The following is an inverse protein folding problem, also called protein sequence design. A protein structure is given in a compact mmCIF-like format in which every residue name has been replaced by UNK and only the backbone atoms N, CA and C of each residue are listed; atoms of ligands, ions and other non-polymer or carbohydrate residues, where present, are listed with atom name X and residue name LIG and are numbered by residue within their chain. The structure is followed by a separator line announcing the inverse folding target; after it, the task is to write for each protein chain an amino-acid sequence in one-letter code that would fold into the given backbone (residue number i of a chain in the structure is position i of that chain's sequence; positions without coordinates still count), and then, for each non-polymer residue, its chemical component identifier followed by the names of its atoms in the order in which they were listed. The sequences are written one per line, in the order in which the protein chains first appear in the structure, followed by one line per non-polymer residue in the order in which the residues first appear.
data_IF_038806884752
#
_entry.id   IF_038806884752
#
_cell.length_a   1.000
_cell.length_b   1.000
_cell.length_c   1.000
_cell.angle_alpha   90.00
_cell.angle_beta   90.00
_cell.angle_gamma   90.00
#
_symmetry.space_group_name_H-M   'P 1'
#
loop_
_entity.id
_entity.type
_entity.pdbx_description
1 polymer ?
#
# COMPACT_ATOMS: atom_id res chain seq x y z
N UNK A 1 -71.41 -13.39 -5.13
CA UNK A 1 -69.70 -13.40 -4.76
C UNK A 1 -69.54 -13.48 -3.20
N UNK A 2 -68.27 -14.10 -3.10
CA UNK A 2 -67.95 -14.63 -1.95
C UNK A 2 -66.32 -13.69 -1.19
N UNK A 3 -66.42 -13.02 -0.52
CA UNK A 3 -65.60 -11.98 0.02
C UNK A 3 -64.58 -13.07 0.74
N UNK A 4 -63.55 -13.85 0.64
CA UNK A 4 -62.72 -14.32 1.52
C UNK A 4 -62.11 -12.83 2.53
N UNK A 5 -61.56 -13.09 3.87
CA UNK A 5 -60.97 -12.77 4.36
C UNK A 5 -59.68 -11.77 3.60
N UNK A 6 -59.23 -10.90 3.77
CA UNK A 6 -57.99 -9.99 2.90
C UNK A 6 -58.15 -10.30 1.21
N UNK A 7 -59.34 -9.88 0.93
CA UNK A 7 -59.74 -10.03 -0.40
C UNK A 7 -60.69 -8.57 -0.56
N UNK A 8 -60.91 -8.49 -1.81
CA UNK A 8 -61.48 -7.09 -1.79
C UNK A 8 -62.11 -7.28 -3.44
N UNK A 9 -63.50 -6.94 -3.75
CA UNK A 9 -63.44 -7.02 -5.07
C UNK A 9 -63.77 -5.79 -5.40
N UNK A 10 -63.33 -5.38 -6.95
CA UNK A 10 -63.35 -4.13 -7.59
C UNK A 10 -64.39 -4.01 -8.23
N UNK A 11 -65.17 -2.73 -8.07
CA UNK A 11 -66.47 -2.67 -8.64
C UNK A 11 -66.58 -1.11 -9.42
N UNK A 12 -67.20 -1.47 -10.59
CA UNK A 12 -67.60 0.25 -11.12
C UNK A 12 -69.06 0.02 -11.45
N UNK A 13 -69.41 1.41 -11.07
CA UNK A 13 -70.39 1.82 -11.15
C UNK A 13 -70.87 2.29 -13.13
N UNK A 14 -71.99 2.06 -13.10
CA UNK A 14 -72.85 1.24 -15.36
C UNK A 14 -73.19 3.42 -14.70
N UNK A 15 -74.14 3.43 -14.09
CA UNK A 15 -74.78 4.52 -14.25
C UNK A 15 -74.69 5.55 -12.07
N UNK A 16 -75.22 6.71 -12.29
CA UNK A 16 -75.45 7.30 -11.28
C UNK A 16 -76.50 6.67 -10.73
N UNK A 17 -76.03 6.51 -9.57
CA UNK A 17 -76.89 5.55 -8.12
C UNK A 17 -76.21 5.68 -7.05
N UNK A 18 -77.18 5.55 -5.73
CA UNK A 18 -76.57 5.65 -4.35
C UNK A 18 -76.17 4.14 -3.98
N UNK A 19 -75.10 3.92 -3.57
CA UNK A 19 -74.77 2.06 -3.01
C UNK A 19 -75.08 2.33 -1.73
N UNK A 20 -74.94 0.40 -1.39
CA UNK A 20 -75.34 0.06 -0.39
C UNK A 20 -75.04 0.61 0.97
N UNK A 21 -73.60 1.23 0.80
CA UNK A 21 -73.18 2.38 1.95
C UNK A 21 -73.97 3.85 2.21
N UNK A 22 -74.83 3.92 1.04
CA UNK A 22 -75.07 5.10 0.95
C UNK A 22 -74.24 6.24 0.47
N UNK A 23 -73.88 6.11 -0.18
CA UNK A 23 -72.18 6.87 -0.88
C UNK A 23 -72.96 7.09 -1.87
N UNK A 24 -73.39 8.46 -2.96
CA UNK A 24 -73.63 8.51 -4.25
C UNK A 24 -72.65 8.01 -5.03
N UNK A 25 -72.87 7.16 -6.13
CA UNK A 25 -71.83 6.88 -7.39
C UNK A 25 -71.86 7.36 -8.20
N UNK A 26 -71.01 8.12 -8.90
CA UNK A 26 -71.09 8.11 -10.15
C UNK A 26 -70.98 7.72 -11.49
N UNK A 27 -71.28 7.44 -12.63
CA UNK A 27 -71.00 6.68 -13.59
C UNK A 27 -69.76 6.88 -13.96
N UNK A 28 -69.36 5.28 -14.14
CA UNK A 28 -67.55 4.75 -14.50
C UNK A 28 -67.08 5.39 -13.27
N UNK A 29 -67.55 5.47 -12.38
CA UNK A 29 -66.51 5.83 -10.59
C UNK A 29 -66.05 3.98 -10.55
N UNK A 30 -64.91 3.68 -9.77
CA UNK A 30 -64.64 2.39 -9.26
C UNK A 30 -64.40 2.66 -7.93
N UNK A 31 -64.77 1.40 -7.16
CA UNK A 31 -64.45 1.18 -5.61
C UNK A 31 -63.98 -0.07 -5.31
N UNK A 32 -63.88 -0.17 -4.11
CA UNK A 32 -63.77 -1.29 -3.35
C UNK A 32 -64.32 -2.18 -2.20
N UNK A 33 -64.77 -3.35 -2.36
CA UNK A 33 -65.96 -3.56 -1.31
C UNK A 33 -64.76 -4.82 -0.80
N UNK A 34 -64.38 -4.31 0.65
CA UNK A 34 -63.47 -5.39 1.95
C UNK A 34 -64.47 -5.73 2.37
N UNK A 35 -65.97 -5.78 3.04
CA UNK A 35 -66.84 -6.39 3.67
C UNK A 35 -67.01 -7.79 3.85
N UNK A 36 -66.23 -8.50 4.67
CA UNK A 36 -66.22 -10.04 4.70
C UNK A 36 -67.53 -10.89 4.20
N UNK A 37 -67.58 -11.54 3.47
CA UNK A 37 -69.36 -12.30 2.87
C UNK A 37 -69.66 -12.72 2.10
N UNK A 38 -70.71 -12.59 1.88
CA UNK A 38 -71.69 -12.77 0.05
C UNK A 38 -71.88 -11.41 0.06
N UNK A 39 -71.17 -10.97 -1.32
CA UNK A 39 -71.66 -9.71 -1.83
C UNK A 39 -72.73 -9.64 -2.92
N UNK A 40 -73.78 -9.31 -2.97
CA UNK A 40 -74.50 -9.61 -4.43
C UNK A 40 -74.76 -8.19 -5.13
N UNK A 41 -74.07 -8.34 -6.35
CA UNK A 41 -74.05 -7.02 -7.38
C UNK A 41 -75.51 -6.71 -7.84
N UNK A 42 -75.02 -5.15 -7.29
CA UNK A 42 -76.31 -4.31 -8.14
C UNK A 42 -76.66 -4.16 -9.21
N UNK A 43 -77.88 -3.88 -10.24
CA UNK A 43 -78.29 -4.03 -11.30
C UNK A 43 -77.12 -2.71 -12.05
N UNK A 44 -77.10 -1.69 -10.90
CA UNK A 44 -75.66 -0.38 -12.10
C UNK A 44 -74.46 -1.09 -11.67
N UNK A 45 -74.33 -2.16 -10.83
CA UNK A 45 -72.98 -2.37 -10.23
C UNK A 45 -72.14 -3.41 -11.18
N UNK A 46 -71.12 -3.25 -11.85
CA UNK A 46 -70.07 -3.96 -12.79
C UNK A 46 -69.09 -3.96 -11.86
N UNK A 47 -68.50 -5.71 -11.48
CA UNK A 47 -67.13 -6.26 -11.61
C UNK A 47 -66.42 -6.10 -12.39
N UNK A 48 -65.21 -5.48 -11.86
CA UNK A 48 -64.28 -5.61 -12.46
C UNK A 48 -63.26 -6.70 -12.48
N UNK A 49 -62.95 -6.85 -11.13
CA UNK A 49 -62.24 -8.10 -10.67
C UNK A 49 -62.08 -7.85 -9.23
N UNK A 50 -61.09 -9.34 -8.61
CA UNK A 50 -60.81 -9.46 -7.05
C UNK A 50 -59.17 -9.20 -6.96
N UNK A 51 -59.23 -7.85 -6.04
CA UNK A 51 -57.95 -7.51 -5.35
C UNK A 51 -57.42 -8.79 -4.05
N UNK A 52 -56.10 -9.06 -3.76
CA UNK A 52 -55.88 -9.27 -2.83
C UNK A 52 -54.57 -8.27 -1.79
N UNK A 53 -54.81 -8.64 -0.56
CA UNK A 53 -54.01 -7.99 0.37
C UNK A 53 -52.64 -8.21 0.27
N UNK A 54 -51.83 -7.48 -0.08
CA UNK A 54 -50.17 -7.85 0.13
C UNK A 54 -50.05 -8.17 1.45
N UNK A 55 -49.44 -9.03 2.18
CA UNK A 55 -49.23 -9.28 3.41
C UNK A 55 -47.77 -8.55 4.03
N UNK A 56 -47.68 -7.32 5.22
CA UNK A 56 -46.77 -7.01 5.60
C UNK A 56 -46.05 -7.76 6.55
N UNK A 57 -44.30 -7.69 6.65
CA UNK A 57 -43.92 -8.31 7.84
C UNK A 57 -42.95 -7.04 8.06
N UNK A 58 -42.55 -7.05 9.80
CA UNK A 58 -41.43 -6.43 9.83
C UNK A 58 -39.95 -6.13 8.80
N UNK A 59 -40.33 -7.46 7.79
CA UNK A 59 -39.14 -7.22 6.87
C UNK A 59 -38.92 -6.74 5.54
N UNK A 60 -40.57 -6.66 5.15
CA UNK A 60 -41.40 -6.10 4.04
C UNK A 60 -42.16 -4.90 4.08
N UNK A 61 -41.55 -4.18 3.76
CA UNK A 61 -42.22 -2.93 3.48
C UNK A 61 -43.47 -2.59 2.06
N UNK A 62 -44.07 -1.94 2.28
CA UNK A 62 -45.42 -2.02 1.29
C UNK A 62 -44.92 -0.61 -0.20
N UNK A 63 -44.11 -0.71 -0.83
CA UNK A 63 -44.69 1.16 -1.54
C UNK A 63 -46.00 1.01 -2.72
N UNK A 64 -46.16 2.07 -2.55
CA UNK A 64 -47.25 3.11 -3.19
C UNK A 64 -47.07 3.96 -3.76
N UNK A 65 -47.57 4.16 -4.87
CA UNK A 65 -47.81 5.78 -5.67
C UNK A 65 -49.54 5.93 -6.03
N UNK A 66 -49.79 7.47 -5.82
CA UNK A 66 -51.14 7.73 -6.09
C UNK A 66 -50.86 8.22 -7.63
N UNK A 67 -52.40 7.28 -7.91
CA UNK A 67 -52.53 7.80 -9.22
C UNK A 67 -53.49 9.15 -9.38
N UNK A 68 -54.70 9.46 -8.29
CA UNK A 68 -55.39 10.45 -8.21
C UNK A 68 -54.96 11.04 -6.54
N UNK A 69 -55.71 12.37 -6.48
CA UNK A 69 -55.47 13.20 -5.27
C UNK A 69 -56.65 12.59 -4.33
N UNK A 70 -56.01 11.78 -2.85
CA UNK A 70 -57.07 11.09 -2.61
C UNK A 70 -56.74 11.15 -0.84
N UNK A 71 -57.67 10.74 0.19
CA UNK A 71 -57.06 10.54 1.51
C UNK A 71 -57.34 8.65 1.61
N UNK A 72 -56.05 8.24 2.14
CA UNK A 72 -56.12 7.18 2.50
C UNK A 72 -56.55 6.42 3.80
N UNK A 73 -56.72 5.33 3.98
CA UNK A 73 -57.22 4.69 5.18
C UNK A 73 -56.81 4.58 6.67
N UNK A 74 -56.19 5.45 6.08
CA UNK A 74 -55.19 5.83 7.32
C UNK A 74 -55.70 7.84 7.95
N UNK A 75 -56.28 7.67 7.04
CA UNK A 75 -56.83 9.66 6.76
C UNK A 75 -55.70 10.47 6.47
N UNK A 76 -54.43 10.17 5.81
CA UNK A 76 -53.14 10.59 5.19
C UNK A 76 -53.86 10.87 3.54
N UNK A 77 -53.55 12.16 3.31
CA UNK A 77 -54.10 13.23 2.08
C UNK A 77 -52.68 12.79 1.39
N UNK A 78 -52.97 12.27 0.23
CA UNK A 78 -51.86 12.07 -1.06
C UNK A 78 -52.41 12.68 -2.30
N UNK A 79 -51.63 13.55 -3.14
CA UNK A 79 -51.47 13.84 -4.26
C UNK A 79 -51.22 13.32 -5.25
N UNK A 80 -51.86 13.26 -6.91
CA UNK A 80 -51.27 12.54 -7.63
C UNK A 80 -49.84 12.44 -7.72
N UNK A 81 -49.33 11.30 -8.39
CA UNK A 81 -47.89 11.22 -8.25
C UNK A 81 -46.94 11.28 -6.54
N UNK A 82 -47.70 11.28 -5.86
CA UNK A 82 -46.95 10.81 -4.17
C UNK A 82 -46.43 9.79 -3.76
N UNK A 83 -45.77 9.31 -3.17
CA UNK A 83 -45.26 8.26 -3.02
C UNK A 83 -44.86 7.73 -1.45
N UNK A 84 -45.08 6.39 -1.10
CA UNK A 84 -45.23 6.16 0.35
C UNK A 84 -44.92 5.02 0.79
N UNK A 85 -44.80 4.72 1.45
CA UNK A 85 -44.54 3.18 2.72
C UNK A 85 -45.57 2.65 3.18
N UNK A 86 -45.86 1.98 3.42
CA UNK A 86 -47.27 1.19 4.44
C UNK A 86 -46.30 0.40 5.18
N UNK A 87 -45.38 0.08 6.32
CA UNK A 87 -44.86 -1.34 6.97
C UNK A 87 -46.50 -1.61 8.13
N UNK A 88 -45.70 -2.55 8.42
CA UNK A 88 -46.23 -3.84 9.59
C UNK A 88 -46.61 -2.69 10.30
N UNK A 89 -45.96 -1.76 10.93
CA UNK A 89 -46.05 -0.62 12.36
C UNK A 89 -47.84 0.19 11.80
N UNK A 90 -48.35 0.30 10.48
CA UNK A 90 -49.84 0.68 10.04
C UNK A 90 -50.36 -0.45 10.16
N UNK A 91 -50.93 -1.65 9.24
CA UNK A 91 -51.17 -2.72 9.45
C UNK A 91 -50.47 -3.93 9.03
N UNK A 92 -50.93 -4.77 8.99
CA UNK A 92 -50.47 -6.43 8.65
C UNK A 92 -51.01 -7.00 7.27
N UNK A 93 -51.97 -6.79 6.76
CA UNK A 93 -52.15 -6.55 5.52
C UNK A 93 -53.17 -5.40 4.63
N UNK A 94 -52.57 -4.95 3.56
CA UNK A 94 -52.90 -4.06 3.29
C UNK A 94 -53.56 -4.21 1.30
N UNK A 95 -54.53 -3.65 1.55
CA UNK A 95 -55.52 -3.84 0.20
C UNK A 95 -54.92 -2.87 -0.16
N UNK A 96 -54.75 -3.02 -1.89
CA UNK A 96 -54.34 -1.52 -2.70
C UNK A 96 -55.60 -1.10 -3.11
N UNK A 97 -56.18 0.33 -2.94
CA UNK A 97 -56.83 1.03 -3.40
C UNK A 97 -57.10 1.71 -5.04
N UNK A 98 -57.96 2.12 -5.04
CA UNK A 98 -58.73 1.81 -6.38
C UNK A 98 -57.42 3.27 -7.04
N UNK A 99 -57.73 4.33 -6.33
CA UNK A 99 -56.55 5.27 -6.57
C UNK A 99 -55.01 4.99 -6.12
N UNK A 100 -54.60 4.31 -5.93
CA UNK A 100 -53.37 3.58 -5.53
C UNK A 100 -52.68 2.36 -6.72
N UNK A 101 -51.41 2.58 -6.79
CA UNK A 101 -50.99 1.91 -7.28
C UNK A 101 -49.69 1.07 -6.76
N UNK A 102 -49.49 0.02 -6.08
CA UNK A 102 -48.17 -0.69 -6.12
C UNK A 102 -47.27 -1.04 -6.79
N UNK A 103 -46.11 -0.10 -7.07
CA UNK A 103 -44.71 0.44 -7.39
C UNK A 103 -43.99 -1.35 -7.05
N UNK A 104 -43.58 -1.55 -6.20
CA UNK A 104 -43.16 -2.56 -5.67
C UNK A 104 -42.93 -3.38 -3.71
N UNK A 105 -42.31 -4.30 -3.81
CA UNK A 105 -41.99 -4.62 -2.09
C UNK A 105 -40.71 -3.80 -1.66
N UNK A 106 -40.06 -3.60 -0.51
CA UNK A 106 -39.07 -2.66 -0.24
C UNK A 106 -38.57 -3.53 1.16
N UNK A 107 -37.52 -4.34 1.41
CA UNK A 107 -37.30 -4.92 2.01
C UNK A 107 -36.36 -4.17 2.62
N UNK A 108 -36.60 -5.07 4.37
CA UNK A 108 -36.20 -3.96 5.18
C UNK A 108 -34.60 -3.44 5.38
N UNK A 109 -33.41 -2.68 5.26
CA UNK A 109 -32.67 -2.41 5.85
C UNK A 109 -32.18 -2.71 7.08
N UNK A 110 -31.23 -3.25 7.56
CA UNK A 110 -30.53 -3.96 8.54
C UNK A 110 -28.98 -2.98 8.83
N UNK A 111 -29.15 -2.58 9.85
CA UNK A 111 -27.40 -2.62 10.31
C UNK A 111 -27.39 -2.79 11.67
N UNK A 112 -25.45 -3.61 11.69
CA UNK A 112 -25.34 -3.80 12.92
C UNK A 112 -24.49 -3.00 13.57
N UNK A 113 -24.00 -3.36 14.82
CA UNK A 113 -23.46 -2.22 15.61
C UNK A 113 -22.28 -1.76 14.79
N UNK A 114 -21.26 -2.75 14.05
CA UNK A 114 -20.12 -2.20 13.33
C UNK A 114 -20.26 -1.93 11.82
N UNK A 115 -21.53 -1.74 11.68
CA UNK A 115 -21.92 -1.05 10.18
C UNK A 115 -22.60 0.59 9.90
N UNK A 116 -22.62 0.56 9.06
CA UNK A 116 -23.06 2.28 8.06
C UNK A 116 -23.44 2.19 6.81
N UNK A 117 -24.02 3.25 6.80
CA UNK A 117 -24.63 3.21 5.02
C UNK A 117 -24.59 4.84 4.83
N UNK A 118 -24.59 5.03 4.01
CA UNK A 118 -24.75 6.94 3.21
C UNK A 118 -26.14 6.59 2.12
N UNK A 119 -27.30 7.34 2.61
CA UNK A 119 -28.47 7.38 2.10
C UNK A 119 -28.24 8.83 1.13
N UNK A 120 -28.18 8.69 -0.47
CA UNK A 120 -28.34 9.80 -1.20
C UNK A 120 -30.05 10.14 -0.95
N UNK A 121 -30.40 11.47 -0.99
CA UNK A 121 -31.40 12.10 -1.36
C UNK A 121 -32.34 11.90 0.03
N UNK A 122 -31.79 11.95 1.20
CA UNK A 122 -32.56 11.16 2.20
C UNK A 122 -34.28 12.57 2.24
N UNK A 123 -34.94 11.78 2.78
CA UNK A 123 -36.57 12.64 2.66
C UNK A 123 -36.44 13.65 3.94
N UNK A 124 -37.08 14.81 3.80
CA UNK A 124 -37.72 15.43 5.38
C UNK A 124 -38.97 14.88 5.64
N UNK A 125 -38.93 15.41 6.95
CA UNK A 125 -40.23 15.24 7.67
C UNK A 125 -41.10 15.31 6.79
N UNK A 126 -41.57 16.42 5.92
CA UNK A 126 -42.27 17.09 5.08
C UNK A 126 -42.45 15.92 3.83
N UNK A 127 -41.76 14.66 4.04
CA UNK A 127 -42.35 13.69 2.61
C UNK A 127 -41.80 13.98 1.03
N UNK A 128 -40.39 14.89 1.38
CA UNK A 128 -40.28 15.30 -0.16
C UNK A 128 -38.36 15.24 0.20
N UNK A 129 -37.99 14.56 -0.91
CA UNK A 129 -36.37 13.82 -1.08
C UNK A 129 -35.31 15.31 -1.00
N UNK A 130 -34.25 15.23 -0.68
CA UNK A 130 -33.62 16.53 -0.06
C UNK A 130 -32.44 16.00 -1.54
N UNK A 131 -32.80 16.28 -2.34
CA UNK A 131 -31.72 15.94 -3.87
C UNK A 131 -30.69 16.37 -3.82
N UNK A 132 -29.62 15.95 -3.76
CA UNK A 132 -27.65 16.13 -3.75
C UNK A 132 -27.44 15.88 -2.37
N UNK A 133 -28.47 15.80 -1.18
CA UNK A 133 -28.13 15.61 0.45
C UNK A 133 -27.88 14.37 0.60
N UNK A 134 -26.52 14.62 1.32
CA UNK A 134 -26.15 13.17 1.94
C UNK A 134 -26.69 12.65 3.69
N UNK A 135 -27.55 11.60 3.77
CA UNK A 135 -27.08 11.00 5.57
C UNK A 135 -26.67 10.08 5.72
N UNK A 136 -25.44 10.25 6.70
CA UNK A 136 -24.53 9.07 7.38
C UNK A 136 -25.71 8.30 8.65
N UNK A 137 -25.91 6.94 7.81
CA UNK A 137 -26.69 6.22 8.99
C UNK A 137 -25.65 5.33 9.62
N UNK A 138 -25.44 4.83 11.10
CA UNK A 138 -24.74 4.36 11.73
C UNK A 138 -24.88 3.82 13.07
N UNK A 139 -24.76 2.47 13.38
CA UNK A 139 -24.78 1.52 14.58
C UNK A 139 -25.88 0.86 14.38
N UNK A 140 -26.30 -0.15 15.07
CA UNK A 140 -27.96 -0.66 15.01
C UNK A 140 -29.03 0.01 15.13
N UNK A 141 -29.46 -0.49 13.41
CA UNK A 141 -30.82 0.45 12.89
C UNK A 141 -31.17 -0.40 12.18
N UNK A 142 -32.73 -0.66 11.98
CA UNK A 142 -33.56 -1.05 11.32
C UNK A 142 -34.18 -0.28 10.40
N UNK A 143 -34.48 0.13 9.30
CA UNK A 143 -35.44 0.82 8.85
C UNK A 143 -35.43 0.62 7.30
N UNK A 144 -36.52 1.54 6.30
CA UNK A 144 -36.85 1.22 4.97
C UNK A 144 -36.70 2.06 4.62
N UNK A 145 -36.10 2.48 2.76
CA UNK A 145 -35.66 3.60 2.36
C UNK A 145 -37.01 4.10 1.84
N UNK A 146 -37.12 5.21 2.10
CA UNK A 146 -38.21 5.69 1.46
C UNK A 146 -38.08 6.28 0.12
N UNK A 147 -39.34 6.29 -0.66
CA UNK A 147 -39.28 6.63 -2.23
C UNK A 147 -38.41 7.87 -2.50
N UNK A 148 -37.70 7.50 -3.03
CA UNK A 148 -36.37 8.49 -3.83
C UNK A 148 -35.47 8.31 -2.62
N UNK A 149 -34.70 7.91 -1.58
CA UNK A 149 -33.72 7.50 -1.12
C UNK A 149 -32.83 6.53 -1.56
N UNK A 150 -31.68 6.88 -1.73
CA UNK A 150 -30.67 5.44 -2.71
C UNK A 150 -29.74 5.21 -1.87
N UNK A 151 -29.40 4.50 -1.89
CA UNK A 151 -28.01 3.51 -0.88
C UNK A 151 -26.81 3.22 -2.42
N UNK A 152 -26.15 4.20 -2.66
CA UNK A 152 -25.17 4.31 -3.65
C UNK A 152 -23.92 2.78 -3.36
N UNK A 153 -23.70 3.01 -2.10
CA UNK A 153 -22.66 2.30 -1.54
C UNK A 153 -22.75 0.48 -0.38
N UNK A 154 -24.36 0.48 -0.58
CA UNK A 154 -25.16 -0.35 0.47
C UNK A 154 -24.72 -0.32 2.01
N UNK A 155 -24.78 -1.39 2.55
CA UNK A 155 -24.07 -1.35 3.59
C UNK A 155 -23.21 -1.66 3.52
N UNK A 156 -21.74 -1.04 4.42
CA UNK A 156 -20.73 -1.24 4.74
C UNK A 156 -20.00 -1.38 6.35
N UNK A 157 -19.20 -1.89 6.45
CA UNK A 157 -18.38 -2.32 7.40
C UNK A 157 -17.43 -1.31 8.03
N UNK A 158 -17.59 -0.60 9.16
CA UNK A 158 -16.78 0.29 9.70
C UNK A 158 -15.28 -0.25 9.79
N UNK A 159 -14.29 0.55 9.62
CA UNK A 159 -13.01 0.08 9.43
C UNK A 159 -12.50 -0.05 11.13
N UNK A 160 -12.29 -1.12 11.51
CA UNK A 160 -11.67 -1.81 12.72
C UNK A 160 -9.81 -1.22 12.02
N UNK A 161 -9.41 -0.54 13.14
CA UNK A 161 -8.07 -0.32 13.06
C UNK A 161 -7.58 -1.04 14.30
N UNK A 162 -6.72 -2.04 13.74
CA UNK A 162 -5.42 -2.23 15.04
C UNK A 162 -4.24 -1.60 15.37
N UNK A 163 -3.93 -1.90 16.48
CA UNK A 163 -2.33 -1.08 16.30
C UNK A 163 -1.42 -0.94 16.00
N UNK A 164 -1.14 -1.79 14.62
CA UNK A 164 0.09 -1.73 14.03
C UNK A 164 -0.98 -1.08 12.30
N UNK A 165 -1.90 -0.91 12.39
CA UNK A 165 -3.07 -0.44 11.46
C UNK A 165 -3.24 1.46 11.41
N UNK A 166 -3.45 1.96 10.13
CA UNK A 166 -3.77 3.56 10.07
C UNK A 166 -4.55 3.52 8.94
N UNK A 167 -5.82 4.82 8.64
CA UNK A 167 -6.17 5.33 7.21
C UNK A 167 -5.08 6.29 6.88
N UNK A 168 -5.17 6.72 6.20
CA UNK A 168 -4.96 7.91 5.39
C UNK A 168 -6.55 8.50 4.88
N UNK A 169 -6.80 9.53 4.70
CA UNK A 169 -7.90 9.95 4.61
C UNK A 169 -7.92 11.25 3.72
N UNK A 170 -8.74 12.11 3.07
CA UNK A 170 -8.84 13.05 2.36
C UNK A 170 -10.20 13.28 2.49
N UNK A 171 -9.94 15.01 3.01
CA UNK A 171 -11.21 16.05 3.13
C UNK A 171 -11.31 16.38 1.94
N UNK A 172 -12.85 15.98 1.29
CA UNK A 172 -13.50 16.54 0.16
C UNK A 172 -14.53 17.81 0.02
N UNK A 173 -15.03 18.20 1.43
CA UNK A 173 -15.49 19.26 2.13
C UNK A 173 -14.91 19.66 3.24
N UNK A 174 -15.18 21.07 3.44
CA UNK A 174 -14.78 21.70 4.85
C UNK A 174 -15.77 21.21 5.79
N UNK A 175 -14.74 20.63 6.63
CA UNK A 175 -15.74 20.23 8.07
C UNK A 175 -15.11 20.28 9.22
N UNK A 176 -15.26 20.28 10.47
CA UNK A 176 -14.97 20.18 11.76
C UNK A 176 -14.80 18.50 12.27
N UNK A 177 -12.97 18.39 12.30
CA UNK A 177 -12.89 17.24 12.74
C UNK A 177 -12.93 16.85 14.09
N UNK A 178 -13.92 16.21 14.60
CA UNK A 178 -14.25 15.63 16.25
C UNK A 178 -13.35 14.53 16.80
N UNK A 179 -12.87 13.91 15.84
CA UNK A 179 -12.43 13.04 16.11
C UNK A 179 -10.75 12.28 15.88
N UNK A 180 -10.22 13.54 15.35
CA UNK A 180 -8.66 13.82 15.81
C UNK A 180 -8.10 14.03 16.98
N UNK A 181 -7.13 12.59 16.91
CA UNK A 181 -6.85 12.50 18.46
C UNK A 181 -5.69 12.87 18.68
N UNK A 182 -5.88 14.22 18.57
CA UNK A 182 -4.94 15.81 19.06
C UNK A 182 -5.27 16.04 20.50
N UNK A 183 -4.56 14.60 21.82
CA UNK A 183 -5.14 14.95 23.09
C UNK A 183 -4.35 16.42 23.56
N UNK A 184 -4.67 17.45 23.54
CA UNK A 184 -3.70 18.10 24.49
C UNK A 184 -4.16 17.77 25.91
N UNK A 185 -2.80 17.51 26.30
CA UNK A 185 -2.69 17.59 28.38
C UNK A 185 -2.62 18.68 28.60
N UNK A 186 -3.80 19.73 29.04
CA UNK A 186 -3.90 21.09 30.15
C UNK A 186 -4.14 20.66 31.42
N UNK A 187 -4.25 20.22 32.37
CA UNK A 187 -4.99 20.30 33.75
C UNK A 187 -5.90 18.85 33.79
N UNK A 188 -5.14 17.66 33.32
CA UNK A 188 -6.40 16.83 33.65
C UNK A 188 -7.24 16.98 33.01
N UNK A 189 -7.82 17.63 32.10
CA UNK A 189 -9.27 17.48 31.28
C UNK A 189 -8.51 17.61 29.68
N UNK A 190 -9.44 15.86 29.65
CA UNK A 190 -8.78 15.47 27.63
C UNK A 190 -9.79 16.60 26.83
N UNK A 191 -9.15 17.77 26.98
CA UNK A 191 -10.12 18.03 25.51
C UNK A 191 -9.81 17.76 24.02
N UNK A 192 -11.01 17.26 23.20
CA UNK A 192 -10.40 16.58 21.81
C UNK A 192 -10.42 17.73 21.08
N UNK A 193 -8.27 18.32 20.53
CA UNK A 193 -8.93 19.12 19.72
C UNK A 193 -9.87 19.11 18.43
N UNK A 194 -10.61 20.06 18.07
CA UNK A 194 -11.34 20.59 17.23
C UNK A 194 -10.65 21.18 15.96
N UNK A 195 -10.47 20.17 15.10
CA UNK A 195 -9.00 20.55 14.28
C UNK A 195 -10.46 20.90 12.66
N UNK A 196 -10.05 22.04 12.08
CA UNK A 196 -11.14 22.62 10.84
C UNK A 196 -10.06 21.89 9.61
N UNK A 197 -10.87 21.10 9.04
CA UNK A 197 -10.42 20.54 7.90
C UNK A 197 -10.88 21.29 6.25
N UNK A 198 -9.73 21.64 5.35
CA UNK A 198 -10.29 22.07 3.99
C UNK A 198 -10.08 20.75 2.94
N UNK A 199 -10.85 20.93 1.91
CA UNK A 199 -10.91 20.28 1.03
C UNK A 199 -9.76 20.38 0.17
N UNK A 200 -9.19 18.72 0.25
CA UNK A 200 -7.74 18.52 -0.33
C UNK A 200 -6.70 17.90 1.19
N UNK A 201 -7.11 18.74 1.90
CA UNK A 201 -6.16 18.13 3.14
C UNK A 201 -6.36 16.73 3.37
N UNK A 202 -4.96 16.22 3.40
CA UNK A 202 -4.71 14.55 3.77
C UNK A 202 -4.32 14.23 5.49
N UNK A 203 -4.50 13.74 5.88
CA UNK A 203 -4.31 13.13 7.21
C UNK A 203 -4.27 11.68 7.69
N UNK A 204 -3.81 11.20 8.59
CA UNK A 204 -3.85 10.02 8.87
C UNK A 204 -4.31 9.46 10.66
N UNK A 205 -5.09 8.59 10.93
CA UNK A 205 -5.58 8.72 11.87
C UNK A 205 -4.69 6.80 12.25
N UNK A 206 -4.61 6.34 13.32
CA UNK A 206 -3.97 5.26 13.85
C UNK A 206 -4.62 4.22 14.42
N UNK A 207 -4.84 3.48 14.92
CA UNK A 207 -5.45 2.58 15.76
C UNK A 207 -4.46 2.58 17.27
N UNK A 208 -5.20 1.81 18.03
CA UNK A 208 -7.08 0.96 18.16
C UNK A 208 -7.94 1.82 17.75
N UNK A 209 -8.69 1.83 17.06
CA UNK A 209 -10.09 2.69 17.08
C UNK A 209 -10.88 2.13 16.19
N UNK A 210 -12.39 2.14 16.22
CA UNK A 210 -13.09 1.46 15.48
C UNK A 210 -13.73 3.07 14.29
N UNK A 211 -13.65 3.19 13.69
CA UNK A 211 -13.22 4.65 12.40
C UNK A 211 -14.58 4.67 11.12
N UNK A 212 -15.48 5.17 11.42
CA UNK A 212 -17.06 5.40 10.38
C UNK A 212 -16.63 6.98 9.71
N UNK A 213 -16.10 6.75 8.22
CA UNK A 213 -15.73 8.04 7.52
C UNK A 213 -17.17 9.00 7.78
N UNK A 214 -17.13 10.47 7.82
CA UNK A 214 -17.98 11.09 7.81
C UNK A 214 -18.30 11.39 6.48
N UNK A 215 -19.42 12.27 5.64
CA UNK A 215 -19.76 12.34 4.45
C UNK A 215 -18.92 13.18 4.07
N UNK A 216 -18.10 14.24 4.79
CA UNK A 216 -17.08 14.88 3.79
C UNK A 216 -15.99 14.66 3.77
N UNK A 217 -15.55 13.27 4.08
CA UNK A 217 -14.26 12.84 4.52
C UNK A 217 -14.39 11.35 3.43
N UNK A 218 -12.92 11.38 3.01
CA UNK A 218 -12.91 10.03 1.82
C UNK A 218 -11.75 8.99 2.31
N UNK A 219 -11.61 7.96 2.28
CA UNK A 219 -10.69 6.94 2.96
C UNK A 219 -9.63 6.65 1.38
N UNK A 220 -8.68 6.85 1.67
CA UNK A 220 -7.91 6.84 0.56
C UNK A 220 -7.02 5.13 0.53
N UNK A 221 -6.20 5.19 1.72
CA UNK A 221 -5.37 3.91 1.48
C UNK A 221 -5.62 3.41 3.34
N UNK A 222 -5.14 2.33 3.34
CA UNK A 222 -5.21 1.56 4.65
C UNK A 222 -4.00 1.22 4.86
N UNK A 223 -2.72 1.57 5.91
CA UNK A 223 -1.48 1.31 5.91
C UNK A 223 -1.23 0.41 6.95
N UNK A 224 -0.09 -0.56 6.98
CA UNK A 224 0.31 -1.26 7.93
C UNK A 224 1.41 -0.62 8.53
N UNK A 225 1.99 -0.44 9.85
CA UNK A 225 2.90 -1.05 10.23
C UNK A 225 3.90 -1.46 9.45
N UNK A 226 5.02 -1.58 8.91
CA UNK A 226 6.26 -2.21 8.47
C UNK A 226 6.67 -3.06 9.83
N UNK A 227 7.03 -3.98 10.19
CA UNK A 227 8.04 -4.62 11.00
C UNK A 227 9.20 -4.94 10.53
N UNK A 228 10.30 -3.87 11.31
CA UNK A 228 11.80 -3.79 11.29
C UNK A 228 12.67 -4.00 12.01
N UNK A 229 13.28 -5.09 11.58
CA UNK A 229 14.82 -5.66 12.51
C UNK A 229 15.72 -4.67 13.19
N UNK A 230 16.39 -5.28 13.81
CA UNK A 230 17.64 -4.15 13.80
C UNK A 230 18.53 -3.85 12.54
N UNK A 231 18.77 -4.60 11.65
CA UNK A 231 19.54 -4.96 10.16
C UNK A 231 18.58 -4.40 9.48
N UNK A 232 17.42 -4.02 9.48
CA UNK A 232 16.21 -4.15 8.26
C UNK A 232 16.10 -3.01 8.71
N UNK A 233 15.83 -1.71 7.05
CA UNK A 233 15.28 -0.43 7.05
C UNK A 233 14.95 -0.78 5.73
N UNK A 234 14.09 0.99 5.56
CA UNK A 234 13.42 1.29 4.52
C UNK A 234 13.64 2.99 4.21
N UNK A 235 13.83 3.18 3.05
CA UNK A 235 13.57 4.28 2.66
C UNK A 235 12.16 4.83 2.91
N UNK A 236 11.90 6.23 3.02
CA UNK A 236 11.28 6.87 3.07
C UNK A 236 11.37 8.48 2.70
N UNK A 237 10.54 8.27 1.35
CA UNK A 237 10.89 9.93 1.04
C UNK A 237 9.41 10.94 1.43
N UNK A 238 9.34 11.68 1.95
CA UNK A 238 8.52 12.84 1.71
C UNK A 238 8.05 13.74 0.32
N UNK A 239 6.77 13.53 0.08
CA UNK A 239 5.82 13.73 -1.32
C UNK A 239 6.10 15.46 -1.23
N UNK A 240 5.81 16.04 0.04
CA UNK A 240 6.01 17.76 -0.25
C UNK A 240 7.37 18.27 -0.20
N UNK A 241 8.36 17.88 0.48
CA UNK A 241 9.76 18.11 0.45
C UNK A 241 10.65 17.76 -0.76
N UNK A 242 10.60 16.16 -1.00
CA UNK A 242 10.73 15.71 -1.52
C UNK A 242 12.35 14.62 -1.06
N UNK A 243 12.43 15.16 0.45
CA UNK A 243 13.84 14.47 1.48
C UNK A 243 13.62 13.40 1.36
N UNK A 244 14.47 12.53 0.78
CA UNK A 244 14.16 11.21 1.09
C UNK A 244 15.28 10.88 2.88
N UNK A 245 14.80 9.60 2.93
CA UNK A 245 15.50 9.09 4.78
C UNK A 245 15.52 7.96 4.74
N UNK A 246 16.73 7.49 5.43
CA UNK A 246 16.72 5.84 6.13
C UNK A 246 15.85 5.79 7.37
N UNK A 247 15.12 4.69 7.84
CA UNK A 247 14.27 4.27 9.05
C UNK A 247 14.73 2.97 9.05
N UNK A 248 15.13 2.52 10.76
CA UNK A 248 16.10 1.62 10.57
C UNK A 248 15.66 0.90 11.93
N UNK A 249 15.64 -0.32 12.18
CA UNK A 249 15.63 -1.07 13.61
C UNK A 249 14.47 -0.79 14.12
N UNK A 250 13.24 -0.25 13.70
CA UNK A 250 11.96 -0.06 14.48
C UNK A 250 10.81 -0.25 13.80
N UNK A 251 9.86 -0.82 14.01
CA UNK A 251 8.21 -0.74 13.03
C UNK A 251 8.40 0.59 13.00
N UNK A 252 7.81 0.59 11.40
CA UNK A 252 8.00 2.10 10.75
C UNK A 252 6.53 2.08 10.25
N UNK A 253 5.57 3.06 10.40
CA UNK A 253 4.17 3.16 9.64
C UNK A 253 4.69 4.04 8.50
N UNK A 254 4.37 4.41 7.46
CA UNK A 254 4.54 5.33 6.52
C UNK A 254 3.26 6.99 6.92
N UNK A 255 3.40 7.60 6.91
CA UNK A 255 2.73 9.02 7.08
C UNK A 255 2.04 9.32 6.15
N UNK A 256 1.02 9.73 5.72
CA UNK A 256 0.24 10.84 4.63
C UNK A 256 1.03 11.34 3.83
N UNK A 257 2.15 11.87 3.80
CA UNK A 257 2.84 13.01 3.40
C UNK A 257 4.25 12.05 2.78
N UNK A 258 4.33 10.67 3.21
CA UNK A 258 5.43 9.83 3.05
C UNK A 258 5.19 8.68 2.60
N UNK A 259 6.17 8.52 1.23
CA UNK A 259 6.13 6.95 0.27
C UNK A 259 7.64 6.51 0.47
N UNK A 260 7.16 5.28 -0.04
CA UNK A 260 8.30 4.02 0.20
C UNK A 260 9.37 4.48 -1.03
N UNK A 261 10.57 4.44 -0.92
CA UNK A 261 11.24 5.13 -2.19
C UNK A 261 12.56 3.88 -2.49
N UNK A 262 12.54 3.35 -3.83
CA UNK A 262 13.95 2.71 -4.41
C UNK A 262 15.36 3.61 -4.74
N UNK A 263 16.37 2.58 -3.85
CA UNK A 263 17.40 3.68 -4.14
C UNK A 263 17.96 2.79 -5.86
N UNK A 264 17.99 3.73 -6.86
CA UNK A 264 18.60 3.20 -7.57
C UNK A 264 20.09 2.75 -7.64
N UNK A 265 20.45 1.79 -7.98
CA UNK A 265 22.11 1.34 -7.72
C UNK A 265 22.59 0.96 -9.68
N UNK A 266 23.84 1.52 -9.86
CA UNK A 266 24.25 0.66 -10.85
C UNK A 266 24.28 -0.62 -11.24
N UNK A 267 24.04 -1.17 -12.30
CA UNK A 267 24.34 -3.09 -12.59
C UNK A 267 24.84 -3.51 -12.26
N UNK A 268 26.04 -3.07 -12.61
CA UNK A 268 27.54 -3.60 -11.56
C UNK A 268 27.79 -3.74 -10.00
N UNK A 269 27.32 -2.97 -9.18
CA UNK A 269 27.07 -3.23 -8.05
C UNK A 269 25.66 -4.16 -7.73
N UNK A 270 24.73 -4.09 -8.22
CA UNK A 270 24.33 -5.17 -7.74
C UNK A 270 24.31 -6.38 -8.44
N UNK A 271 24.88 -6.39 -9.32
CA UNK A 271 25.56 -8.11 -9.60
C UNK A 271 26.67 -8.22 -8.48
N UNK A 272 27.11 -7.58 -7.82
CA UNK A 272 28.43 -7.52 -6.65
C UNK A 272 27.53 -7.62 -5.69
N UNK A 273 26.26 -7.00 -5.27
CA UNK A 273 25.90 -7.89 -3.93
C UNK A 273 25.09 -9.07 -3.90
N UNK A 274 25.33 -9.72 -5.20
CA UNK A 274 24.08 -11.09 -5.51
C UNK A 274 25.17 -11.96 -3.96
N UNK A 275 24.00 -12.57 -3.66
CA UNK A 275 24.60 -12.93 -2.48
C UNK A 275 25.43 -14.38 -2.41
N UNK A 276 25.28 -15.44 -3.58
CA UNK A 276 26.03 -16.13 -4.02
C UNK A 276 27.83 -15.69 -4.52
N UNK A 277 27.90 -14.58 -4.55
CA UNK A 277 29.17 -14.49 -4.88
C UNK A 277 29.58 -14.01 -3.30
N UNK A 278 30.78 -15.28 -3.36
CA UNK A 278 31.64 -15.25 -2.24
C UNK A 278 32.76 -14.11 -2.70
N UNK A 279 32.79 -12.89 -1.09
CA UNK A 279 33.42 -12.20 -1.30
C UNK A 279 35.42 -12.25 -1.56
N UNK A 280 35.74 -13.33 -1.02
CA UNK A 280 36.92 -13.92 -1.50
C UNK A 280 36.75 -14.55 -3.16
N UNK A 281 37.55 -14.27 -3.82
CA UNK A 281 37.41 -14.23 -5.07
C UNK A 281 38.42 -15.72 -5.22
N UNK A 282 38.18 -16.93 -5.04
CA UNK A 282 37.89 -18.33 -4.85
C UNK A 282 39.61 -18.49 -5.91
N UNK A 283 40.50 -18.73 -5.14
CA UNK A 283 41.97 -18.95 -5.95
C UNK A 283 42.22 -19.96 -7.07
N UNK A 284 41.40 -20.68 -6.96
CA UNK A 284 41.97 -21.79 -7.68
C UNK A 284 41.08 -22.62 -9.13
N UNK A 285 40.28 -21.47 -9.96
CA UNK A 285 39.68 -21.73 -11.12
C UNK A 285 39.33 -20.33 -12.08
N UNK A 286 40.31 -20.07 -12.51
CA UNK A 286 40.02 -19.41 -14.11
C UNK A 286 39.49 -20.73 -14.85
N UNK A 287 38.05 -20.51 -14.29
CA UNK A 287 36.78 -21.26 -15.62
C UNK A 287 35.83 -20.04 -15.41
N UNK A 288 35.51 -19.82 -17.31
CA UNK A 288 34.30 -18.84 -17.21
C UNK A 288 33.19 -19.64 -16.08
N UNK A 289 32.99 -18.85 -15.20
CA UNK A 289 31.52 -19.61 -14.94
C UNK A 289 30.20 -19.35 -15.82
N UNK A 290 30.17 -20.34 -16.31
CA UNK A 290 28.79 -21.03 -17.33
C UNK A 290 27.68 -21.04 -15.88
N UNK A 291 27.10 -20.68 -16.05
CA UNK A 291 25.68 -20.44 -14.82
C UNK A 291 25.50 -21.85 -14.18
N UNK A 292 26.05 -21.79 -12.77
CA UNK A 292 25.37 -23.18 -12.66
C UNK A 292 23.80 -23.28 -12.16
N UNK A 293 23.64 -24.25 -12.95
CA UNK A 293 22.11 -24.77 -13.13
C UNK A 293 21.85 -25.03 -11.49
N UNK A 294 21.65 -24.35 -10.92
CA UNK A 294 20.79 -24.52 -9.58
C UNK A 294 20.38 -23.04 -9.34
N UNK A 295 18.89 -23.19 -9.40
CA UNK A 295 17.79 -22.45 -8.83
C UNK A 295 18.00 -20.82 -9.74
N UNK A 296 17.60 -21.18 -11.27
CA UNK A 296 16.27 -19.68 -11.03
C UNK A 296 15.73 -19.65 -10.84
N UNK A 297 15.27 -20.09 -9.36
CA UNK A 297 14.58 -19.17 -8.95
C UNK A 297 14.78 -17.87 -8.55
N UNK A 298 14.49 -16.60 -10.09
CA UNK A 298 14.66 -15.53 -10.26
C UNK A 298 15.09 -14.38 -8.89
N UNK A 299 16.02 -14.20 -8.59
CA UNK A 299 16.04 -13.19 -7.19
C UNK A 299 14.96 -12.15 -8.01
N UNK A 300 13.69 -12.57 -7.27
CA UNK A 300 12.47 -11.13 -7.66
C UNK A 300 13.15 -10.19 -6.61
N UNK A 301 13.57 -8.97 -7.30
CA UNK A 301 13.50 -7.55 -6.98
C UNK A 301 12.60 -7.53 -6.46
N UNK A 302 12.92 -7.34 -4.48
CA UNK A 302 12.66 -7.20 -3.35
C UNK A 302 11.35 -6.58 -3.29
N UNK A 303 10.83 -7.19 -2.84
CA UNK A 303 8.95 -7.15 -2.89
C UNK A 303 8.86 -5.71 -2.66
N UNK A 304 9.53 -5.25 -1.42
CA UNK A 304 9.52 -4.03 -0.90
C UNK A 304 10.62 -3.09 -1.23
N UNK A 305 10.88 -1.79 -1.07
CA UNK A 305 11.85 -1.12 -1.35
C UNK A 305 12.84 -0.86 0.19
N UNK A 306 13.32 -1.64 0.28
CA UNK A 306 14.21 -2.21 1.96
C UNK A 306 15.53 -1.52 1.18
N UNK A 307 16.30 -1.04 3.00
CA UNK A 307 17.64 -0.50 2.70
C UNK A 307 18.64 -1.38 2.12
N UNK A 308 19.62 -0.99 1.86
CA UNK A 308 20.73 -2.06 0.52
C UNK A 308 21.79 -2.20 1.58
N UNK A 309 21.60 -3.29 2.34
CA UNK A 309 22.48 -3.94 3.48
C UNK A 309 24.15 -4.21 2.88
N UNK A 310 25.03 -4.86 3.46
CA UNK A 310 26.12 -5.62 2.62
C UNK A 310 27.23 -5.95 4.14
N UNK A 311 27.86 -7.24 4.30
CA UNK A 311 28.10 -7.51 4.96
C UNK A 311 29.85 -7.45 5.05
N UNK A 312 30.60 -6.61 4.81
CA UNK A 312 31.66 -6.63 4.90
C UNK A 312 32.50 -8.08 5.61
N UNK A 313 33.46 -8.57 4.75
CA UNK A 313 34.33 -9.89 5.10
C UNK A 313 35.41 -9.64 6.25
N UNK A 314 35.35 -10.62 7.19
CA UNK A 314 36.87 -9.74 8.27
C UNK A 314 38.61 -9.93 7.07
N UNK A 315 38.81 -8.95 8.02
CA UNK A 315 40.07 -7.86 7.22
C UNK A 315 39.94 -7.95 5.96
N UNK A 316 38.71 -7.06 5.78
CA UNK A 316 38.23 -6.56 4.80
C UNK A 316 37.83 -4.86 5.34
N UNK A 317 37.84 -4.19 4.29
CA UNK A 317 37.82 -2.50 4.35
C UNK A 317 36.51 -2.14 2.95
N UNK A 318 35.69 -1.85 3.14
CA UNK A 318 35.02 -0.63 2.14
C UNK A 318 34.87 0.65 2.29
N UNK A 319 34.81 1.14 1.38
CA UNK A 319 34.34 2.66 1.53
C UNK A 319 32.93 3.31 0.53
N UNK A 320 32.47 4.18 1.10
CA UNK A 320 31.35 4.65 0.85
C UNK A 320 31.57 5.84 0.50
N UNK A 321 30.65 6.67 -0.09
CA UNK A 321 30.73 7.80 -0.78
C UNK A 321 29.02 8.38 -0.01
N UNK A 322 29.19 9.58 0.45
CA UNK A 322 28.08 10.32 0.44
C UNK A 322 28.34 11.27 -1.01
N UNK A 323 27.25 11.34 -1.13
CA UNK A 323 27.21 12.30 -2.26
C UNK A 323 26.55 14.00 -2.01
N UNK A 324 25.83 13.89 -1.27
CA UNK A 324 25.08 14.74 -0.63
C UNK A 324 26.58 15.82 0.28
N UNK A 325 26.92 15.31 1.57
CA UNK A 325 27.87 15.46 2.25
C UNK A 325 29.37 15.84 1.06
N UNK A 326 29.94 14.93 0.39
CA UNK A 326 30.96 14.81 -0.14
C UNK A 326 32.11 14.29 0.64
N UNK A 327 31.54 13.04 1.38
CA UNK A 327 32.62 12.81 2.45
C UNK A 327 32.53 11.32 2.58
N UNK A 328 33.76 10.53 2.15
CA UNK A 328 33.97 8.94 2.27
C UNK A 328 33.86 8.37 3.85
N UNK A 329 33.42 7.36 3.95
CA UNK A 329 33.97 6.77 5.19
C UNK A 329 34.56 5.47 4.76
N UNK A 330 35.15 4.73 5.76
CA UNK A 330 35.58 3.77 5.48
C UNK A 330 34.98 2.84 6.67
N UNK A 331 34.51 1.63 6.45
CA UNK A 331 33.87 0.81 7.54
C UNK A 331 34.78 -0.36 6.93
N UNK A 332 35.30 -0.66 8.48
CA UNK A 332 35.98 -2.31 8.62
C UNK A 332 35.29 -3.23 9.01
N UNK A 333 35.52 -4.65 8.09
CA UNK A 333 34.62 -6.01 9.00
C UNK A 333 35.47 -6.50 10.12
N UNK A 334 34.94 -7.29 10.52
CA UNK A 334 33.50 -7.75 10.23
C UNK A 334 32.26 -6.79 10.79
N UNK A 335 31.87 -6.32 10.25
CA UNK A 335 30.66 -5.13 10.03
C UNK A 335 29.41 -5.33 8.85
N UNK A 336 27.97 -4.88 9.16
CA UNK A 336 27.19 -4.58 8.33
C UNK A 336 26.99 -3.32 8.28
N UNK A 337 27.43 -2.75 6.78
CA UNK A 337 27.25 -1.91 6.48
C UNK A 337 25.37 -1.61 5.65
N UNK A 338 25.03 -0.24 5.71
CA UNK A 338 23.49 0.10 5.60
C UNK A 338 24.08 1.22 5.20
N UNK A 339 23.32 1.26 3.57
CA UNK A 339 23.40 2.68 2.76
C UNK A 339 22.49 4.00 2.82
N UNK A 340 22.77 4.59 3.55
CA UNK A 340 22.20 6.02 3.30
C UNK A 340 21.71 6.09 1.88
N UNK A 341 20.51 7.20 1.67
CA UNK A 341 19.60 7.48 0.53
C UNK A 341 20.94 8.14 -0.55
N UNK A 342 21.43 8.63 -0.03
CA UNK A 342 22.73 9.42 -1.07
C UNK A 342 23.81 9.24 -1.21
N UNK A 343 24.50 8.15 -0.31
CA UNK A 343 25.35 7.01 -0.16
C UNK A 343 25.70 6.18 -1.39
N UNK A 344 26.52 5.68 -1.77
CA UNK A 344 27.16 4.58 -3.04
C UNK A 344 28.08 3.83 -2.15
N UNK A 345 28.68 2.50 -2.62
CA UNK A 345 29.95 1.87 -2.69
C UNK A 345 30.25 2.13 -3.70
N UNK A 346 32.08 2.61 -3.51
CA UNK A 346 32.71 2.66 -4.42
C UNK A 346 33.37 1.43 -5.11
N UNK A 347 33.30 1.09 -6.24
CA UNK A 347 34.02 -0.16 -6.75
C UNK A 347 35.12 0.04 -7.03
N UNK A 348 36.24 -1.11 -6.67
CA UNK A 348 37.36 -1.02 -6.94
C UNK A 348 37.51 -2.55 -7.98
N UNK A 349 38.40 -1.51 -9.02
CA UNK A 349 38.96 -2.72 -10.03
C UNK A 349 40.15 -2.53 -9.87
N UNK A 350 40.84 -3.67 -9.49
CA UNK A 350 41.99 -4.87 -9.32
C UNK A 350 42.64 -4.87 -10.91
N UNK A 351 43.87 -5.75 -10.89
CA UNK A 351 44.79 -5.98 -11.87
C UNK A 351 44.66 -7.67 -11.38
N UNK A 352 44.24 -8.53 -12.13
CA UNK A 352 44.28 -9.72 -12.03
C UNK A 352 44.36 -10.55 -13.14
N UNK A 353 44.68 -12.31 -13.29
CA UNK A 353 45.77 -12.90 -14.04
C UNK A 353 46.98 -13.35 -13.70
N UNK A 354 47.54 -13.89 -15.19
CA UNK A 354 49.15 -14.59 -15.01
C UNK A 354 49.25 -14.45 -16.68
N UNK A 355 49.78 -13.16 -17.40
CA UNK A 355 50.16 -12.10 -16.50
C UNK A 355 49.55 -11.16 -16.49
N UNK A 356 49.71 -10.42 -15.59
CA UNK A 356 48.71 -9.06 -14.73
C UNK A 356 47.91 -8.23 -15.68
N UNK A 357 46.79 -8.05 -16.09
CA UNK A 357 45.87 -7.52 -16.62
C UNK A 357 45.06 -6.01 -15.79
N UNK A 358 45.16 -5.31 -16.21
CA UNK A 358 44.23 -4.28 -15.48
C UNK A 358 42.55 -4.69 -15.31
N UNK A 359 41.80 -3.86 -14.19
CA UNK A 359 40.65 -4.14 -14.70
C UNK A 359 39.69 -5.84 -14.56
N UNK A 360 40.60 -6.78 -14.19
CA UNK A 360 40.01 -8.11 -14.06
C UNK A 360 39.50 -8.34 -12.89
N UNK A 361 39.26 -7.45 -12.30
CA UNK A 361 39.15 -8.20 -10.45
C UNK A 361 37.92 -7.01 -10.53
N UNK A 362 36.67 -7.05 -10.27
CA UNK A 362 36.10 -6.00 -9.75
C UNK A 362 35.19 -6.39 -8.52
N UNK A 363 35.67 -5.61 -7.58
CA UNK A 363 34.35 -5.81 -6.03
C UNK A 363 34.09 -4.58 -5.41
N UNK A 364 33.40 -4.75 -4.25
CA UNK A 364 33.14 -3.76 -3.40
C UNK A 364 34.20 -3.56 -2.17
N UNK A 365 34.38 -4.95 -1.82
CA UNK A 365 35.65 -4.57 -0.84
C UNK A 365 37.27 -5.03 -1.17
N UNK A 366 37.92 -4.16 -0.30
CA UNK A 366 39.56 -4.20 -0.06
C UNK A 366 40.00 -4.91 0.77
N UNK A 367 40.46 -6.27 0.46
CA UNK A 367 41.51 -7.30 1.77
C UNK A 367 42.84 -6.59 1.97
N UNK A 368 42.44 -6.57 3.26
CA UNK A 368 43.90 -5.63 3.86
C UNK A 368 45.03 -6.85 3.90
N UNK A 369 44.96 -8.61 4.05
CA UNK A 369 46.12 -9.06 4.16
C UNK A 369 45.81 -9.63 5.63
N UNK A 370 46.93 -10.57 6.09
CA UNK A 370 47.97 -11.39 4.94
C UNK A 370 47.63 -11.77 3.83
N UNK A 371 48.08 -11.31 2.60
CA UNK A 371 47.71 -12.34 1.42
C UNK A 371 49.10 -12.40 0.31
N UNK A 372 48.72 -13.06 -0.92
CA UNK A 372 49.66 -12.89 -1.66
C UNK A 372 49.02 -12.72 -3.20
N UNK A 373 49.53 -12.23 -3.89
CA UNK A 373 49.53 -12.40 -5.64
C UNK A 373 50.84 -12.76 -6.55
N UNK A 374 50.52 -13.46 -7.93
CA UNK A 374 51.37 -14.06 -8.54
C UNK A 374 51.71 -13.13 -10.07
N UNK A 375 52.70 -12.95 -9.91
CA UNK A 375 52.74 -12.18 -11.86
C UNK A 375 53.67 -12.90 -12.64
N UNK A 376 53.17 -12.95 -13.67
CA UNK A 376 54.54 -13.14 -15.09
C UNK A 376 55.36 -11.91 -15.57
N UNK A 377 56.96 -11.74 -15.51
CA UNK A 377 57.51 -10.49 -16.37
C UNK A 377 58.71 -11.36 -16.41
N UNK A 378 58.23 -10.87 -17.80
CA UNK A 378 59.20 -11.08 -19.06
C UNK A 378 60.62 -9.48 -18.81
N UNK A 379 61.93 -9.84 -18.74
CA UNK A 379 63.17 -9.52 -18.31
C UNK A 379 63.73 -9.96 -18.85
N UNK A 380 65.10 -9.17 -19.84
CA UNK A 380 66.21 -8.86 -20.95
C UNK A 380 67.23 -8.90 -20.30
N UNK A 381 68.06 -9.73 -20.01
CA UNK A 381 69.81 -9.72 -19.21
C UNK A 381 70.44 -8.86 -20.33
N UNK A 382 71.95 -8.36 -19.53
CA UNK A 382 72.82 -7.88 -20.50
C UNK A 382 73.42 -8.85 -21.38
N UNK A 383 73.10 -10.13 -21.42
CA UNK A 383 73.79 -10.69 -22.98
C UNK A 383 72.51 -11.02 -23.39
N UNK A 384 71.24 -10.20 -23.71
CA UNK A 384 70.23 -10.05 -24.59
C UNK A 384 69.43 -11.63 -24.10
N UNK A 385 69.83 -12.20 -23.41
CA UNK A 385 69.10 -13.68 -22.72
C UNK A 385 67.66 -13.49 -22.51
N UNK A 386 66.12 -13.59 -23.14
CA UNK A 386 64.94 -12.94 -22.50
C UNK A 386 64.43 -14.19 -21.09
N UNK A 387 64.17 -13.89 -20.58
CA UNK A 387 63.21 -14.77 -19.08
C UNK A 387 61.99 -14.33 -18.98
N UNK A 388 61.17 -15.32 -18.62
CA UNK A 388 60.22 -15.20 -18.23
C UNK A 388 60.39 -15.54 -16.16
N UNK A 389 59.81 -14.87 -15.80
CA UNK A 389 59.87 -14.91 -14.20
C UNK A 389 58.37 -14.95 -13.68
N UNK A 390 58.37 -16.07 -12.82
CA UNK A 390 56.93 -16.33 -12.06
C UNK A 390 57.45 -16.00 -10.86
N UNK A 391 56.72 -14.86 -10.54
CA UNK A 391 57.01 -13.79 -9.31
C UNK A 391 55.54 -14.33 -8.39
N UNK A 392 55.87 -14.69 -7.28
CA UNK A 392 54.68 -14.43 -5.63
C UNK A 392 55.16 -13.33 -4.98
N UNK A 393 53.87 -12.51 -4.64
CA UNK A 393 54.45 -11.11 -3.85
C UNK A 393 53.53 -11.40 -2.72
N UNK A 394 54.27 -11.78 -1.32
CA UNK A 394 53.65 -11.85 -0.39
C UNK A 394 53.15 -10.25 0.02
N UNK A 395 51.42 -9.79 0.38
CA UNK A 395 51.56 -8.81 1.23
C UNK A 395 50.31 -8.20 2.26
N UNK A 396 50.49 -7.29 2.83
CA UNK A 396 50.08 -7.05 3.99
C UNK A 396 49.67 -5.63 3.92
N UNK A 397 48.69 -5.08 4.33
CA UNK A 397 48.50 -3.65 4.64
C UNK A 397 48.94 -3.58 6.22
N UNK A 398 49.40 -2.58 6.31
CA UNK A 398 49.83 -2.31 8.01
C UNK A 398 48.68 -1.15 8.34
N UNK A 399 47.91 -1.12 8.73
CA UNK A 399 47.22 0.16 9.51
C UNK A 399 47.04 -0.17 10.89
N UNK A 400 47.26 0.47 11.25
CA UNK A 400 47.43 0.86 12.74
C UNK A 400 45.53 0.56 13.32
N UNK A 401 45.88 -0.07 14.53
CA UNK A 401 44.59 -0.38 15.35
C UNK A 401 44.43 0.48 16.59
N UNK A 402 43.60 1.37 17.13
CA UNK A 402 42.60 1.67 16.04
C UNK A 402 42.83 2.68 14.82
N UNK A 403 42.58 2.69 13.79
CA UNK A 403 42.79 3.51 12.54
C UNK A 403 42.32 4.78 12.62
N UNK A 404 42.57 5.86 12.16
CA UNK A 404 42.05 7.35 12.01
C UNK A 404 41.18 7.90 11.08
N UNK A 405 40.29 8.07 10.39
CA UNK A 405 39.28 8.05 9.68
C UNK A 405 40.89 8.66 8.44
N UNK A 406 41.61 9.53 8.95
CA UNK A 406 42.49 9.97 7.45
C UNK A 406 43.34 8.75 6.74
N UNK A 407 43.85 7.94 7.76
CA UNK A 407 44.47 6.87 7.36
C UNK A 407 43.94 5.57 6.65
N UNK A 408 42.36 5.46 6.90
CA UNK A 408 41.50 4.52 6.46
C UNK A 408 41.24 5.11 5.20
N UNK A 409 40.88 6.38 4.41
CA UNK A 409 40.56 7.06 3.34
C UNK A 409 42.20 6.72 2.68
N UNK A 410 43.56 6.67 3.16
CA UNK A 410 44.29 6.40 1.93
C UNK A 410 44.62 5.21 1.92
N UNK A 411 43.83 4.06 2.63
CA UNK A 411 43.79 2.21 1.70
C UNK A 411 43.06 2.89 0.28
N UNK A 412 42.51 3.69 -0.35
CA UNK A 412 41.55 3.65 -1.08
C UNK A 412 42.12 5.18 -2.11
N UNK A 413 43.11 5.53 -1.58
CA UNK A 413 44.04 6.60 -2.61
C UNK A 413 44.87 5.90 -3.80
N UNK A 414 45.10 4.47 -4.20
CA UNK A 414 45.25 3.66 -5.14
C UNK A 414 44.18 2.77 -5.42
N UNK A 415 43.69 3.41 -6.91
CA UNK A 415 42.71 2.71 -7.54
C UNK A 415 42.42 0.95 -7.47
N UNK A 416 43.89 0.89 -7.65
CA UNK A 416 44.49 -0.53 -8.13
C UNK A 416 45.81 -0.99 -7.61
N UNK A 417 45.99 -1.31 -6.57
CA UNK A 417 46.84 -1.30 -5.62
C UNK A 417 47.86 -2.48 -5.95
N UNK A 418 47.27 -4.31 -6.51
CA UNK A 418 47.74 -4.84 -7.23
C UNK A 418 48.73 -4.51 -8.15
N UNK A 419 47.91 -4.04 -9.65
CA UNK A 419 48.64 -3.43 -10.54
C UNK A 419 49.67 -2.49 -10.26
N UNK A 420 49.54 -1.46 -9.22
CA UNK A 420 50.69 -0.47 -9.65
C UNK A 420 51.84 -1.13 -8.37
N UNK A 421 51.50 -2.16 -7.64
CA UNK A 421 52.63 -3.09 -7.17
C UNK A 421 53.57 -4.01 -7.79
N UNK A 422 52.42 -4.58 -8.70
CA UNK A 422 53.01 -5.49 -9.52
C UNK A 422 54.05 -4.95 -10.55
N UNK A 423 53.66 -3.25 -11.18
CA UNK A 423 54.60 -3.02 -11.94
C UNK A 423 55.59 -2.25 -11.27
N UNK A 424 55.21 -1.51 -10.30
CA UNK A 424 56.51 -0.98 -9.26
C UNK A 424 57.94 -1.85 -9.55
N UNK A 425 57.09 -3.47 -8.78
CA UNK A 425 58.24 -4.57 -8.45
C UNK A 425 58.87 -4.75 -10.23
N UNK A 426 57.97 -4.98 -10.93
CA UNK A 426 58.76 -5.46 -12.19
C UNK A 426 59.49 -4.42 -12.99
N UNK A 427 59.44 -2.97 -12.57
CA UNK A 427 60.11 -2.33 -13.20
C UNK A 427 61.67 -2.28 -12.33
N UNK A 428 61.55 -2.48 -10.90
CA UNK A 428 63.23 -2.83 -10.46
C UNK A 428 63.42 -3.83 -10.69
N UNK A 429 62.56 -4.97 -11.14
CA UNK A 429 63.14 -6.38 -11.14
C UNK A 429 64.18 -5.92 -13.08
N UNK A 430 63.29 -5.95 -13.61
CA UNK A 430 63.79 -5.53 -15.27
C UNK A 430 64.95 -4.39 -15.25
N UNK A 431 65.20 -3.18 -14.49
CA UNK A 431 66.25 -2.60 -14.29
C UNK A 431 67.47 -3.14 -13.88
N UNK A 432 67.38 -4.26 -12.52
CA UNK A 432 68.40 -5.16 -11.76
C UNK A 432 68.67 -6.29 -12.78
N UNK A 433 68.03 -6.70 -13.79
CA UNK A 433 67.84 -8.24 -14.43
C UNK A 433 68.67 -7.43 -15.43
N UNK A 434 68.45 -6.13 -16.17
CA UNK A 434 69.55 -6.12 -17.38
C UNK A 434 71.05 -5.68 -16.89
N UNK A 435 71.42 -5.08 -16.24
CA UNK A 435 72.73 -4.49 -15.40
C UNK A 435 73.53 -6.15 -15.05
N UNK A 436 72.92 -7.16 -15.11
CA UNK A 436 73.34 -8.54 -14.78
C UNK A 436 73.63 -9.54 -16.07
N UNK A 437 75.13 -10.02 -15.98
CA UNK A 437 74.76 -11.09 -16.97
C UNK A 437 74.13 -12.73 -17.03
N UNK A 438 73.39 -13.66 -17.62
CA UNK A 438 72.28 -14.37 -17.46
C UNK A 438 73.13 -15.48 -16.73
N UNK A 439 74.70 -15.98 -16.70
CA UNK A 439 74.91 -16.71 -15.51
C UNK A 439 75.06 -16.44 -14.35
N UNK A 440 75.21 -14.95 -13.84
CA UNK A 440 75.23 -14.33 -12.67
C UNK A 440 74.15 -14.57 -12.01
N UNK A 441 72.76 -13.77 -12.58
CA UNK A 441 71.68 -13.95 -12.40
C UNK A 441 71.15 -15.49 -12.20
N UNK A 442 71.42 -16.11 -13.17
CA UNK A 442 70.51 -17.94 -12.90
C UNK A 442 71.56 -18.46 -11.32
N UNK A 443 72.84 -18.13 -10.86
CA UNK A 443 73.45 -18.44 -9.38
C UNK A 443 72.65 -17.64 -8.56
N UNK A 444 72.53 -16.25 -8.81
CA UNK A 444 72.14 -15.85 -7.43
C UNK A 444 70.81 -15.52 -6.75
N UNK A 445 70.02 -16.33 -7.71
CA UNK A 445 68.02 -15.79 -7.59
C UNK A 445 67.70 -16.34 -6.52
N UNK A 446 68.51 -16.49 -5.74
CA UNK A 446 67.75 -17.13 -4.27
C UNK A 446 67.42 -16.55 -3.16
N UNK A 447 66.00 -15.35 -3.42
CA UNK A 447 65.27 -14.85 -2.26
C UNK A 447 65.97 -13.56 -1.76
N UNK A 448 65.34 -12.26 -2.70
CA UNK A 448 65.32 -11.34 -1.85
C UNK A 448 63.88 -10.94 -1.60
N UNK A 449 63.59 -10.44 -0.24
CA UNK A 449 62.66 -9.62 0.38
C UNK A 449 62.60 -8.20 0.07
N UNK A 450 62.01 -7.82 -1.04
CA UNK A 450 61.66 -6.45 -1.38
C UNK A 450 60.50 -5.42 -0.63
N UNK A 451 60.71 -4.42 0.58
CA UNK A 451 59.58 -3.81 1.11
C UNK A 451 59.78 -2.98 0.31
N UNK A 452 58.28 -2.43 -0.15
CA UNK A 452 57.80 -2.00 -1.05
C UNK A 452 56.56 -1.11 -0.14
#
# INVERSE_FOLDING_TARGET
MMISPNTALHIRATENFVDRDGIPRTSGQTWLVAKPGAYLLGVYEKLEGQREASILTDKVALHLRALESHVDQFGRQHRRGDEWLVTSLDVDSYICGVHQEVVGLVDITVLTAHQYCVIENPVDETGKPQLGRKKLVHGEASFFLRPGEKLPSGVQDSFLLQHDEGLILSANERFVDKQSDGKIRIEGQSVKKEVIRYPGDRWMIRGPMEYIPPIQVQVERRCKAIPLDRNEGIYVRNMRTGHVRTVIGEAYMLNHEEELWSKPLPPDVMQLLSPDRDPLPDRVLLAPVFPRTGSMLGASPPAEPRVITFQVPHNAAMQIYDYRGKRSRVEFGPSLVMLGPEEQFTKLSLSGGRPKRPHMIQTLCLMLGPDFFTDVVVVETADHARLSLQLSYNWQFAVPTPCPKEEATKLFSVPDFIGDASKAIASRIRGAVAAVNFDGFHKVHKYTCVYV
#
